data_IF_043511373426
#
_entry.id   IF_043511373426
#
_cell.length_a   1.000
_cell.length_b   1.000
_cell.length_c   1.000
_cell.angle_alpha   90.00
_cell.angle_beta   90.00
_cell.angle_gamma   90.00
#
_symmetry.space_group_name_H-M   'P 1'
#
loop_
_entity.id
_entity.type
_entity.pdbx_description
1 polymer ?
#
# COMPACT_ATOMS: atom_id res chain seq x y z
N UNK A 1 -24.71 19.88 -4.62
CA UNK A 1 -23.64 19.66 -5.00
C UNK A 1 -22.86 18.44 -3.83
N UNK A 2 -22.21 17.52 -4.55
CA UNK A 2 -21.67 16.94 -3.50
C UNK A 2 -20.17 17.36 -2.80
N UNK A 3 -20.17 17.18 -1.44
CA UNK A 3 -19.06 17.46 -0.69
C UNK A 3 -17.37 16.51 -0.76
N UNK A 4 -16.96 17.36 -1.86
CA UNK A 4 -15.80 16.74 -2.22
C UNK A 4 -14.93 16.35 -0.79
N UNK A 5 -15.05 17.23 0.61
CA UNK A 5 -14.46 16.78 1.51
C UNK A 5 -14.89 14.94 1.71
N UNK A 6 -16.13 14.59 1.34
CA UNK A 6 -16.83 12.91 1.92
C UNK A 6 -16.77 12.59 0.83
N UNK A 7 -15.85 12.46 0.14
CA UNK A 7 -15.51 11.37 -0.96
C UNK A 7 -13.78 11.02 -1.24
N UNK A 8 -13.89 9.71 -1.41
CA UNK A 8 -12.56 8.91 -2.05
C UNK A 8 -12.31 8.77 -3.53
N UNK A 9 -11.20 9.26 -3.89
CA UNK A 9 -11.19 8.69 -5.28
C UNK A 9 -9.84 7.30 -5.15
N UNK A 10 -10.93 6.42 -5.79
CA UNK A 10 -10.40 5.10 -5.88
C UNK A 10 -9.97 4.73 -7.01
N UNK A 11 -9.34 3.77 -7.46
CA UNK A 11 -8.88 2.95 -9.28
C UNK A 11 -10.01 2.51 -9.52
N UNK A 12 -9.96 2.18 -10.23
CA UNK A 12 -11.16 1.24 -11.65
C UNK A 12 -11.62 0.29 -11.37
N UNK A 13 -10.60 -0.99 -10.79
CA UNK A 13 -10.31 -1.95 -10.17
C UNK A 13 -10.64 -2.17 -8.06
N UNK A 14 -11.12 -0.85 -7.79
CA UNK A 14 -11.39 -0.32 -6.75
C UNK A 14 -11.18 -0.78 -5.45
N UNK A 15 -12.30 -2.01 -5.17
CA UNK A 15 -12.54 -2.62 -4.05
C UNK A 15 -12.78 -3.97 -4.87
N UNK A 16 -12.01 -5.17 -3.82
CA UNK A 16 -12.41 -6.30 -4.42
C UNK A 16 -11.91 -7.65 -3.11
N UNK A 17 -12.21 -8.99 -2.39
CA UNK A 17 -11.87 -9.87 -2.13
C UNK A 17 -11.11 -10.71 -2.85
N UNK A 18 -10.07 -11.07 -2.28
CA UNK A 18 -8.81 -12.54 -2.60
C UNK A 18 -8.10 -12.51 -1.12
N UNK A 19 -7.20 -13.59 -1.48
CA UNK A 19 -6.12 -13.88 -0.73
C UNK A 19 -4.90 -13.01 -0.89
N UNK A 20 -4.13 -12.27 0.34
CA UNK A 20 -2.81 -11.71 0.24
C UNK A 20 -1.57 -12.52 -1.10
N UNK A 21 -1.18 -12.18 -1.59
CA UNK A 21 0.38 -13.28 -2.30
C UNK A 21 1.37 -12.87 -2.23
N UNK A 22 1.43 -11.69 -0.97
CA UNK A 22 3.10 -11.15 -1.03
C UNK A 22 3.19 -10.72 0.57
N UNK A 23 4.60 -10.80 1.01
CA UNK A 23 4.70 -10.57 2.67
C UNK A 23 4.95 -11.17 3.41
N UNK A 24 4.47 -10.27 4.67
CA UNK A 24 4.15 -10.75 5.96
C UNK A 24 2.60 -11.66 5.93
N UNK A 25 1.77 -11.07 5.31
CA UNK A 25 0.63 -11.65 5.17
C UNK A 25 -0.48 -12.38 3.85
N UNK A 26 0.78 -13.37 3.62
CA UNK A 26 0.92 -14.04 2.44
C UNK A 26 -0.43 -15.15 2.61
N UNK A 27 -1.29 -15.23 2.34
CA UNK A 27 -2.07 -16.63 2.53
C UNK A 27 -3.48 -16.43 2.87
N UNK A 28 -3.93 -14.51 3.77
CA UNK A 28 -4.46 -14.19 4.04
C UNK A 28 -5.26 -13.50 3.57
N UNK A 29 -6.84 -13.67 3.92
CA UNK A 29 -8.01 -12.95 3.19
C UNK A 29 -8.00 -11.46 3.39
N UNK A 30 -8.15 -11.28 2.12
CA UNK A 30 -8.05 -9.61 2.35
C UNK A 30 -8.91 -9.04 1.47
N UNK A 31 -9.80 -7.32 2.60
CA UNK A 31 -10.56 -6.79 1.25
C UNK A 31 -9.52 -6.11 1.10
N UNK A 32 -9.49 -5.98 -0.29
CA UNK A 32 -8.63 -4.80 -0.98
C UNK A 32 -9.32 -3.40 -1.30
N UNK A 33 -8.83 -2.11 -0.73
CA UNK A 33 -9.25 -1.19 -1.22
C UNK A 33 -7.95 -0.20 -2.21
N UNK A 34 -8.12 -0.41 -3.06
CA UNK A 34 -6.87 0.48 -4.04
C UNK A 34 -7.49 2.56 -4.21
N UNK A 35 -7.09 2.68 -3.62
CA UNK A 35 -6.89 4.28 -3.80
C UNK A 35 -5.94 4.57 -5.20
N UNK A 36 -6.59 5.89 -6.16
CA UNK A 36 -6.17 6.38 -7.16
C UNK A 36 -4.87 7.79 -6.77
N UNK A 37 -4.51 7.87 -7.79
CA UNK A 37 -2.80 8.60 -7.83
C UNK A 37 -1.84 8.05 -6.23
N UNK A 38 -0.77 8.58 -7.25
CA UNK A 38 0.91 8.11 -6.29
C UNK A 38 1.31 9.50 -6.39
N UNK A 39 2.38 9.54 -5.88
CA UNK A 39 3.40 10.80 -5.73
C UNK A 39 4.43 10.32 -6.46
N UNK A 40 4.80 8.69 -6.82
CA UNK A 40 5.97 8.64 -7.26
C UNK A 40 5.57 8.49 -8.36
N UNK A 41 6.62 8.06 -9.58
CA UNK A 41 6.31 7.37 -11.47
C UNK A 41 6.79 6.10 -10.85
N UNK A 42 7.87 5.55 -10.37
CA UNK A 42 8.29 4.42 -10.83
C UNK A 42 9.17 3.54 -12.16
N UNK A 43 9.40 4.66 -13.14
CA UNK A 43 9.47 4.54 -14.48
C UNK A 43 10.87 3.34 -14.67
N UNK A 44 11.61 3.30 -13.54
CA UNK A 44 12.94 2.50 -13.91
C UNK A 44 12.67 0.80 -13.55
N UNK A 45 11.14 0.80 -13.14
CA UNK A 45 10.85 -0.71 -13.60
C UNK A 45 9.98 -1.24 -14.86
N UNK A 46 10.26 -0.25 -15.72
CA UNK A 46 9.73 0.16 -17.60
C UNK A 46 10.01 -1.48 -17.96
N UNK A 47 8.70 -2.23 -18.14
CA UNK A 47 9.67 -3.24 -19.67
C UNK A 47 8.61 -3.32 -20.31
N UNK A 48 8.75 -4.59 -21.24
CA UNK A 48 7.65 -4.32 -22.48
C UNK A 48 6.27 -4.95 -22.06
N UNK A 49 6.04 -5.57 -20.96
CA UNK A 49 4.45 -5.85 -20.26
C UNK A 49 4.13 -4.62 -19.29
N UNK A 50 5.13 -3.99 -18.61
CA UNK A 50 4.80 -2.22 -18.36
C UNK A 50 5.63 -1.41 -18.47
N UNK A 51 5.57 -1.09 -19.76
CA UNK A 51 5.96 0.22 -20.02
C UNK A 51 6.11 1.86 -19.41
N UNK A 52 4.71 1.71 -18.77
CA UNK A 52 4.67 2.64 -17.41
C UNK A 52 5.90 2.74 -16.36
N UNK A 53 6.33 1.82 -16.43
CA UNK A 53 7.04 1.01 -14.76
C UNK A 53 6.31 0.66 -14.20
N UNK A 54 5.44 1.06 -13.46
CA UNK A 54 4.77 1.00 -12.17
C UNK A 54 3.85 -0.20 -12.66
N UNK A 55 3.57 -1.35 -12.19
CA UNK A 55 2.83 -2.36 -12.34
C UNK A 55 1.42 -2.01 -12.05
N UNK A 56 0.97 -1.10 -11.37
CA UNK A 56 -0.58 -0.55 -10.71
C UNK A 56 -0.61 0.47 -11.64
N UNK A 57 0.65 1.04 -12.58
CA UNK A 57 0.20 2.54 -12.92
C UNK A 57 -1.47 2.41 -13.61
N UNK A 58 -1.99 1.48 -14.33
CA UNK A 58 -3.16 1.88 -15.21
C UNK A 58 -4.24 1.73 -14.20
N UNK A 59 -4.18 1.14 -13.24
CA UNK A 59 -5.52 0.96 -11.82
C UNK A 59 -5.31 2.01 -11.25
N UNK A 60 -4.01 3.01 -10.93
CA UNK A 60 -4.20 3.88 -10.20
C UNK A 60 -4.30 5.21 -10.39
N UNK A 61 -4.02 5.27 -12.13
CA UNK A 61 -4.18 6.52 -13.44
C UNK A 61 -5.45 7.04 -13.35
N UNK A 62 -6.56 5.74 -13.23
CA UNK A 62 -7.89 6.15 -13.08
C UNK A 62 -8.28 6.78 -12.02
N UNK A 63 -9.24 7.79 -11.91
CA UNK A 63 -9.96 8.53 -10.73
C UNK A 63 -11.46 8.32 -10.68
N UNK A 64 -11.92 7.79 -10.25
CA UNK A 64 -13.40 7.00 -10.20
C UNK A 64 -13.49 7.49 -8.31
N UNK A 65 -14.56 8.71 -8.00
CA UNK A 65 -15.11 9.40 -6.76
C UNK A 65 -15.71 8.37 -6.03
N UNK A 66 -15.95 8.00 -4.95
CA UNK A 66 -16.76 7.71 -4.30
C UNK A 66 -17.37 8.50 -2.86
N UNK A 67 -18.56 9.10 -2.96
CA UNK A 67 -19.15 9.60 -1.39
C UNK A 67 -18.76 8.30 -0.61
N UNK A 68 -18.45 8.55 1.09
CA UNK A 68 -18.55 7.42 1.77
C UNK A 68 -19.93 6.68 1.75
N UNK A 69 -21.28 7.43 1.47
CA UNK A 69 -21.94 6.55 1.55
C UNK A 69 -22.70 4.94 0.13
N UNK A 70 -21.47 5.72 -0.68
CA UNK A 70 -21.76 5.18 -2.24
C UNK A 70 -20.65 3.99 -2.14
N UNK A 71 -19.62 4.07 -1.01
CA UNK A 71 -18.70 3.19 -1.18
C UNK A 71 -19.16 2.15 0.20
N UNK A 72 -19.69 2.55 1.45
CA UNK A 72 -20.19 1.89 2.57
C UNK A 72 -21.43 0.92 2.26
N UNK A 73 -22.60 1.49 0.82
CA UNK A 73 -23.25 0.85 -0.09
C UNK A 73 -22.70 -0.52 -0.39
N UNK A 74 -20.99 0.42 -1.53
CA UNK A 74 -20.54 -1.02 -2.40
C UNK A 74 -20.38 -2.13 -1.38
N UNK A 75 -19.41 -1.87 -0.01
CA UNK A 75 -18.99 -2.96 0.64
C UNK A 75 -20.12 -3.87 1.08
N UNK A 76 -21.19 -3.23 1.70
CA UNK A 76 -22.57 -3.85 2.14
C UNK A 76 -23.09 -4.95 0.86
N UNK A 77 -23.59 -4.63 0.01
CA UNK A 77 -23.58 -4.75 -1.48
C UNK A 77 -23.04 -6.20 -1.51
N UNK A 78 -21.73 -6.19 -1.48
CA UNK A 78 -20.67 -7.18 -2.05
C UNK A 78 -20.59 -7.70 -1.09
N UNK A 79 -20.91 -8.19 0.04
CA UNK A 79 -20.46 -8.73 1.23
C UNK A 79 -19.25 -8.59 1.69
N UNK A 80 -18.32 -7.43 1.55
CA UNK A 80 -16.95 -7.08 2.19
C UNK A 80 -17.05 -6.79 3.61
N UNK A 81 -18.14 -6.65 4.19
CA UNK A 81 -18.47 -6.33 5.38
C UNK A 81 -18.76 -7.89 6.42
N UNK A 82 -19.12 -8.43 5.44
CA UNK A 82 -19.06 -10.08 6.20
C UNK A 82 -17.56 -10.60 6.61
N UNK A 83 -17.06 -10.59 4.90
CA UNK A 83 -15.57 -10.84 5.01
C UNK A 83 -14.66 -10.31 5.71
N UNK A 84 -14.61 -8.49 6.41
CA UNK A 84 -14.13 -8.28 7.10
C UNK A 84 -14.30 -8.94 8.70
N UNK A 85 -15.39 -8.59 8.98
CA UNK A 85 -16.24 -9.24 10.18
C UNK A 85 -15.86 -10.68 10.28
N UNK A 86 -15.56 -11.50 9.47
CA UNK A 86 -15.07 -13.13 9.94
C UNK A 86 -13.37 -12.97 9.68
N UNK A 87 -12.75 -11.81 9.78
CA UNK A 87 -11.16 -11.72 10.25
C UNK A 87 -10.37 -11.45 8.49
N UNK A 88 -11.10 -11.31 7.77
CA UNK A 88 -10.59 -10.59 6.47
C UNK A 88 -9.64 -8.78 6.89
N UNK A 89 -8.62 -9.21 6.37
CA UNK A 89 -7.55 -7.59 6.43
C UNK A 89 -8.56 -6.44 5.36
N UNK A 90 -8.38 -5.28 5.73
CA UNK A 90 -9.21 -4.66 5.04
C UNK A 90 -7.34 -3.54 4.35
N UNK A 91 -7.20 -4.50 3.24
CA UNK A 91 -5.65 -4.04 3.05
C UNK A 91 -6.07 -2.59 2.07
N UNK A 92 -5.38 -1.44 2.42
CA UNK A 92 -5.50 0.28 2.12
C UNK A 92 -4.59 -0.34 0.96
N UNK A 93 -4.42 -0.02 -0.45
CA UNK A 93 -3.11 0.47 -1.13
C UNK A 93 -3.65 1.10 -2.47
N UNK A 94 -3.06 0.90 -3.15
CA UNK A 94 -3.25 1.82 -4.54
C UNK A 94 -1.81 2.44 -5.32
N UNK A 95 -2.09 3.45 -5.48
CA UNK A 95 -0.84 4.47 -5.94
C UNK A 95 -0.38 4.51 -4.28
N UNK A 96 -0.48 5.73 -4.09
CA UNK A 96 -0.09 5.90 -2.99
C UNK A 96 -1.12 6.25 -1.55
N UNK A 97 -1.77 5.64 -0.72
CA UNK A 97 -3.11 5.61 -0.15
C UNK A 97 -2.39 7.01 0.97
N UNK A 98 -1.48 7.13 1.84
CA UNK A 98 -1.51 7.92 2.28
C UNK A 98 -1.69 9.73 1.64
N UNK A 99 -1.76 9.70 0.45
CA UNK A 99 -2.02 11.01 0.19
C UNK A 99 -3.36 11.37 0.25
N UNK A 100 -4.36 10.03 0.65
CA UNK A 100 -5.90 10.87 1.11
C UNK A 100 -6.15 10.47 2.49
N UNK A 101 -4.62 10.10 3.29
CA UNK A 101 -5.35 9.68 4.50
C UNK A 101 -6.26 10.12 5.59
N UNK A 102 -6.28 11.86 5.17
CA UNK A 102 -7.17 12.35 6.46
C UNK A 102 -8.85 11.94 5.98
N UNK A 103 -9.51 12.10 4.34
CA UNK A 103 -10.19 11.57 3.88
C UNK A 103 -10.42 10.48 4.26
N UNK A 104 -9.38 9.67 4.00
CA UNK A 104 -10.08 7.88 4.44
C UNK A 104 -10.24 7.61 5.74
N UNK A 105 -9.53 8.23 6.53
CA UNK A 105 -10.21 8.47 8.44
C UNK A 105 -11.12 8.69 8.51
N UNK A 106 -12.05 9.73 7.37
CA UNK A 106 -13.20 10.29 8.09
C UNK A 106 -14.48 9.02 7.43
N UNK A 107 -13.74 8.58 5.60
CA UNK A 107 -14.76 7.25 5.80
C UNK A 107 -14.40 5.99 6.79
N UNK A 108 -13.08 5.88 7.39
CA UNK A 108 -13.47 4.72 8.49
C UNK A 108 -14.23 5.07 9.53
N UNK A 109 -14.38 6.17 9.96
CA UNK A 109 -15.10 6.77 11.16
C UNK A 109 -16.58 5.80 11.01
N UNK A 110 -16.84 6.74 9.42
CA UNK A 110 -18.27 6.87 8.78
C UNK A 110 -18.87 5.19 8.22
N UNK A 111 -17.83 4.40 8.08
CA UNK A 111 -17.98 2.95 8.18
C UNK A 111 -18.40 2.43 9.34
N UNK A 112 -16.91 2.62 10.88
CA UNK A 112 -17.22 2.22 11.75
C UNK A 112 -18.99 2.00 11.92
N UNK A 113 -19.24 3.65 12.52
CA UNK A 113 -20.48 4.09 12.82
C UNK A 113 -21.23 3.85 11.96
N UNK A 114 -21.11 3.30 10.46
CA UNK A 114 -22.54 2.31 9.83
C UNK A 114 -22.61 0.78 10.48
N UNK A 115 -21.76 0.24 10.87
CA UNK A 115 -21.82 -0.68 10.61
C UNK A 115 -21.19 -1.65 12.01
N UNK A 116 -21.12 -0.61 12.91
CA UNK A 116 -20.30 -1.23 14.81
C UNK A 116 -19.74 -2.13 14.66
N UNK A 117 -18.61 -2.06 13.78
CA UNK A 117 -17.00 -2.66 14.30
C UNK A 117 -15.98 -1.94 13.34
N UNK A 118 -14.46 -2.15 14.16
CA UNK A 118 -13.29 -1.84 13.63
C UNK A 118 -12.95 -3.11 12.81
N UNK A 119 -12.67 -3.45 11.37
CA UNK A 119 -11.80 -4.24 10.67
C UNK A 119 -10.34 -4.25 11.18
N UNK A 120 -9.79 -4.89 11.29
CA UNK A 120 -8.26 -5.28 10.90
C UNK A 120 -8.16 -4.68 10.00
N UNK A 121 -6.55 -3.37 9.70
CA UNK A 121 -6.15 -2.38 8.92
C UNK A 121 -4.58 -2.96 8.79
N UNK A 122 -4.32 -2.88 7.13
CA UNK A 122 -3.15 -3.20 6.88
C UNK A 122 -3.12 -1.91 5.76
N UNK A 123 -1.73 -1.03 5.74
CA UNK A 123 -1.83 -0.38 4.49
C UNK A 123 -0.21 -0.47 3.81
N UNK A 124 -0.79 -0.58 2.50
CA UNK A 124 0.51 -0.54 1.38
C UNK A 124 1.17 0.80 1.28
N UNK A 125 2.19 1.24 1.47
CA UNK A 125 3.05 2.37 1.10
C UNK A 125 3.69 2.64 1.06
N UNK A 126 4.29 3.72 -0.09
CA UNK A 126 5.72 3.55 -0.73
C UNK A 126 6.38 4.80 0.52
N UNK A 127 6.01 4.37 1.60
CA UNK A 127 6.94 5.14 2.67
C UNK A 127 7.63 6.20 2.14
N UNK A 128 6.79 7.07 1.83
CA UNK A 128 7.59 8.41 1.23
C UNK A 128 6.85 9.73 2.62
N UNK A 129 5.69 9.48 2.82
CA UNK A 129 4.65 10.16 3.50
C UNK A 129 4.87 9.45 4.39
N UNK A 130 4.48 10.36 6.18
CA UNK A 130 4.43 10.22 7.69
C UNK A 130 2.91 9.73 7.38
N UNK A 131 2.61 9.22 7.95
CA UNK A 131 1.18 7.98 8.26
C UNK A 131 0.61 9.16 9.82
N UNK A 132 -0.70 9.59 9.45
CA UNK A 132 -1.45 10.03 11.00
C UNK A 132 -1.04 9.47 11.98
N UNK A 133 -0.73 9.89 13.05
CA UNK A 133 -0.75 8.91 14.40
C UNK A 133 -1.70 8.13 14.91
N UNK A 134 -2.99 8.35 14.44
CA UNK A 134 -4.04 8.35 14.67
C UNK A 134 -4.21 6.19 14.34
N UNK A 135 -3.64 6.24 13.12
CA UNK A 135 -3.57 5.07 12.33
C UNK A 135 -3.34 3.90 12.94
N UNK A 136 -2.02 3.96 13.73
CA UNK A 136 -1.57 2.97 14.75
C UNK A 136 -2.18 3.10 16.27
N UNK A 137 -2.34 4.38 16.94
CA UNK A 137 -2.86 4.35 18.47
C UNK A 137 -3.78 4.18 18.49
N UNK A 138 -5.17 4.82 17.39
CA UNK A 138 -6.58 4.62 17.82
C UNK A 138 -7.01 3.29 17.05
N UNK A 139 -6.69 2.83 15.53
CA UNK A 139 -7.13 2.16 14.81
C UNK A 139 -6.54 0.87 14.91
N UNK A 140 -5.29 0.44 15.57
CA UNK A 140 -4.26 -0.42 15.67
C UNK A 140 -4.02 -0.95 14.57
N UNK A 141 -4.35 -0.07 13.11
CA UNK A 141 -3.11 -0.72 11.66
C UNK A 141 -1.78 -0.29 11.68
N UNK A 142 -1.61 -1.68 11.47
CA UNK A 142 -0.27 -2.24 10.64
C UNK A 142 0.10 -1.10 8.92
N UNK A 143 0.94 -1.57 8.56
CA UNK A 143 1.89 -1.26 7.62
C UNK A 143 2.78 -1.87 7.04
N UNK A 144 2.89 -2.51 6.21
CA UNK A 144 3.72 -2.75 5.07
C UNK A 144 4.38 -1.97 4.13
N UNK A 145 5.56 -1.25 4.46
CA UNK A 145 5.70 -0.03 3.94
C UNK A 145 6.81 -0.89 2.48
N UNK A 146 6.74 0.08 1.47
CA UNK A 146 7.57 -1.01 0.59
C UNK A 146 8.58 0.64 -0.11
N UNK A 147 9.59 0.61 0.46
CA UNK A 147 10.49 1.82 0.19
C UNK A 147 10.84 1.49 -1.65
N UNK A 148 11.36 2.86 -1.89
CA UNK A 148 11.42 2.67 -3.32
C UNK A 148 13.17 3.13 -3.76
N UNK A 149 14.13 2.23 -4.13
CA UNK A 149 15.43 2.41 -4.18
C UNK A 149 15.65 3.09 -5.56
N UNK A 150 16.92 2.66 -5.51
CA UNK A 150 17.84 3.87 -6.62
C UNK A 150 16.85 2.93 -8.34
N UNK A 151 16.71 1.97 -8.09
CA UNK A 151 15.90 1.02 -9.61
C UNK A 151 14.42 1.32 -9.67
N UNK A 152 14.11 2.24 -8.69
CA UNK A 152 12.79 2.85 -9.25
C UNK A 152 12.95 4.26 -10.17
N UNK A 153 13.81 4.96 -10.57
CA UNK A 153 13.88 5.77 -11.16
C UNK A 153 13.62 6.86 -11.39
N UNK A 154 13.11 7.00 -9.97
CA UNK A 154 12.83 8.62 -9.43
C UNK A 154 13.71 9.18 -8.69
N UNK A 155 13.46 10.61 -8.25
CA UNK A 155 14.93 11.00 -7.62
C UNK A 155 14.92 11.08 -6.47
N UNK A 156 16.34 10.78 -5.17
CA UNK A 156 16.02 10.38 -4.35
C UNK A 156 15.21 11.13 -3.14
N UNK A 157 15.12 12.44 -2.97
CA UNK A 157 14.77 13.28 -2.38
C UNK A 157 13.28 13.08 -2.65
N UNK A 158 12.74 12.50 -3.47
CA UNK A 158 11.40 12.03 -3.74
C UNK A 158 10.85 10.52 -2.70
N UNK A 159 11.51 9.59 -2.62
CA UNK A 159 11.34 8.07 -2.66
C UNK A 159 11.92 8.19 -1.58
N UNK A 160 13.15 8.66 -0.80
CA UNK A 160 14.18 8.16 0.18
C UNK A 160 14.25 9.40 1.51
N UNK A 161 12.59 9.00 2.41
CA UNK A 161 12.51 9.96 3.11
C UNK A 161 13.25 9.03 5.05
N UNK A 162 13.95 9.30 5.31
CA UNK A 162 14.72 8.57 6.74
C UNK A 162 13.92 8.54 7.68
N UNK A 163 13.54 9.99 7.83
CA UNK A 163 12.16 10.19 8.92
C UNK A 163 11.54 9.57 9.23
N UNK A 164 10.43 9.19 7.88
CA UNK A 164 9.34 8.38 7.99
C UNK A 164 9.69 7.04 8.01
N UNK A 165 10.73 6.48 7.61
CA UNK A 165 11.68 5.01 7.43
C UNK A 165 11.52 4.72 8.54
N UNK A 166 11.87 5.38 9.80
CA UNK A 166 12.41 5.68 10.99
C UNK A 166 11.58 5.71 11.89
N UNK A 167 10.45 6.55 11.59
CA UNK A 167 8.66 6.15 12.23
C UNK A 167 7.87 4.58 11.85
N UNK A 168 8.02 4.70 10.99
CA UNK A 168 7.62 3.23 10.51
C UNK A 168 8.45 2.06 11.43
N UNK A 169 9.52 1.90 11.15
CA UNK A 169 10.86 1.00 11.88
C UNK A 169 10.48 0.92 13.65
N UNK A 170 9.81 2.16 14.03
CA UNK A 170 9.72 2.27 15.12
C UNK A 170 8.11 1.84 15.88
N UNK A 171 7.04 1.97 14.57
CA UNK A 171 5.76 1.47 14.79
C UNK A 171 6.56 -0.71 14.82
N UNK A 172 6.79 -0.91 14.11
CA UNK A 172 7.11 -2.07 13.92
C UNK A 172 6.60 -2.66 12.68
N UNK A 173 6.73 -1.85 11.44
CA UNK A 173 6.22 -2.10 10.35
C UNK A 173 6.52 -3.03 9.66
N UNK A 174 6.18 -3.47 8.93
CA UNK A 174 7.08 -4.61 7.47
C UNK A 174 7.21 -4.04 6.46
N UNK A 175 8.79 -4.44 5.95
CA UNK A 175 9.48 -3.54 5.16
C UNK A 175 9.70 -4.38 3.82
N UNK A 176 9.00 -3.85 2.67
CA UNK A 176 9.06 -4.98 1.29
C UNK A 176 9.60 -4.66 0.13
N UNK A 177 11.18 -4.93 -0.11
CA UNK A 177 12.35 -3.94 -1.50
C UNK A 177 12.13 -5.33 -2.74
N UNK A 178 12.01 -4.45 -3.61
CA UNK A 178 11.81 -4.61 -4.48
C UNK A 178 13.61 -4.71 -5.27
N UNK A 179 13.73 -5.80 -5.53
CA UNK A 179 15.16 -6.25 -5.85
C UNK A 179 15.55 -6.64 -7.60
N UNK A 180 16.22 -6.27 -8.03
CA UNK A 180 16.78 -6.87 -9.12
C UNK A 180 18.06 -7.55 -9.76
N UNK A 181 18.78 -6.73 -9.06
CA UNK A 181 20.49 -6.40 -8.84
C UNK A 181 21.28 -7.02 -7.75
N UNK A 182 22.65 -7.33 -7.91
CA UNK A 182 23.41 -7.37 -6.46
C UNK A 182 23.35 -5.34 -5.85
N UNK A 183 23.25 -4.75 -7.14
CA UNK A 183 23.76 -3.05 -6.49
C UNK A 183 22.19 -2.83 -5.89
N UNK A 184 21.01 -3.48 -5.91
CA UNK A 184 19.88 -3.28 -4.90
C UNK A 184 20.19 -3.55 -4.15
N UNK A 185 20.81 -4.97 -4.11
CA UNK A 185 21.17 -5.50 -2.60
C UNK A 185 21.92 -4.82 -1.78
N UNK A 186 23.34 -4.26 -2.43
CA UNK A 186 24.06 -3.73 -1.52
C UNK A 186 23.53 -2.00 -1.30
N UNK A 187 22.38 -1.38 -1.94
CA UNK A 187 22.01 -0.24 -2.02
C UNK A 187 20.82 -0.59 -0.25
N UNK A 188 20.11 -1.79 -0.27
CA UNK A 188 19.38 -1.88 0.41
C UNK A 188 20.37 -2.23 1.87
N UNK A 189 21.26 -2.75 2.12
CA UNK A 189 22.37 -3.30 3.09
C UNK A 189 22.83 -1.69 3.65
N UNK A 190 23.69 -0.66 2.94
CA UNK A 190 24.19 0.20 3.00
C UNK A 190 23.24 1.11 3.66
N UNK A 191 21.76 2.09 2.81
CA UNK A 191 21.33 3.02 3.15
C UNK A 191 19.86 2.12 4.04
N UNK A 192 19.63 0.87 4.27
CA UNK A 192 18.55 0.78 5.66
C UNK A 192 18.96 0.11 6.35
N UNK A 193 19.63 -1.20 5.91
CA UNK A 193 20.16 -2.14 7.10
C UNK A 193 20.69 -1.39 8.33
N UNK A 194 22.04 -1.29 7.58
CA UNK A 194 23.32 -1.35 8.05
C UNK A 194 23.57 -0.44 9.02
N UNK A 195 22.88 0.72 8.71
CA UNK A 195 22.40 1.81 9.47
C UNK A 195 21.65 1.81 10.12
N UNK A 196 20.70 0.77 10.28
CA UNK A 196 19.47 1.00 11.25
C UNK A 196 18.66 1.33 11.41
N UNK A 197 18.62 2.02 10.26
CA UNK A 197 17.41 2.26 9.66
C UNK A 197 15.71 1.74 9.64
N UNK A 198 15.83 0.36 9.17
CA UNK A 198 15.00 -0.67 9.34
C UNK A 198 15.34 -1.50 9.72
N UNK A 199 14.86 -2.55 10.54
CA UNK A 199 15.27 -3.69 11.44
C UNK A 199 15.12 -5.22 10.48
N UNK A 200 16.54 -5.36 9.87
CA UNK A 200 16.35 -6.40 9.51
C UNK A 200 15.32 -7.88 9.61
N UNK A 201 14.92 -8.48 10.53
CA UNK A 201 13.65 -9.32 10.87
C UNK A 201 12.42 -8.76 10.21
N UNK A 202 12.21 -7.87 9.80
CA UNK A 202 11.07 -7.31 8.86
C UNK A 202 11.13 -7.08 7.79
N UNK A 203 12.05 -7.38 7.35
CA UNK A 203 12.45 -7.12 5.88
C UNK A 203 12.14 -8.36 4.78
N UNK A 204 11.26 -8.24 3.44
CA UNK A 204 11.15 -8.61 3.01
C UNK A 204 11.56 -8.63 1.55
N UNK A 205 12.37 -9.42 0.83
CA UNK A 205 12.48 -9.27 -0.57
C UNK A 205 11.60 -9.67 -2.00
N UNK A 206 11.69 -8.72 -2.87
CA UNK A 206 10.15 -9.59 -3.94
C UNK A 206 11.31 -9.37 -5.19
N UNK A 207 11.28 -10.15 -5.62
CA UNK A 207 12.18 -9.97 -7.18
C UNK A 207 11.79 -9.23 -8.00
N UNK A 208 12.36 -8.11 -8.74
CA UNK A 208 11.58 -7.44 -9.39
C UNK A 208 11.20 -8.48 -10.96
N UNK A 209 10.35 -9.12 -11.43
CA UNK A 209 9.43 -9.61 -12.34
C UNK A 209 8.69 -9.03 -13.45
N UNK A 210 8.88 -9.24 -14.24
CA UNK A 210 7.65 -8.33 -15.76
C UNK A 210 7.08 -10.03 -15.86
N UNK A 211 7.64 -11.05 -15.42
CA UNK A 211 6.58 -12.02 -16.60
C UNK A 211 6.49 -13.24 -15.32
N UNK A 212 6.00 -14.08 -15.27
CA UNK A 212 5.80 -15.46 -14.70
C UNK A 212 6.77 -15.90 -14.94
N UNK A 213 7.17 -16.50 -16.01
CA UNK A 213 8.82 -16.96 -16.39
C UNK A 213 9.96 -16.37 -15.56
N UNK A 214 10.33 -15.07 -15.63
CA UNK A 214 11.14 -14.29 -15.11
C UNK A 214 10.66 -14.76 -13.52
N UNK A 215 9.40 -14.06 -12.94
CA UNK A 215 9.81 -14.80 -11.49
C UNK A 215 10.01 -16.33 -10.73
N UNK A 216 9.54 -16.96 -11.89
CA UNK A 216 10.73 -18.67 -11.54
C UNK A 216 11.68 -18.91 -11.71
N UNK A 217 12.59 -17.75 -12.60
CA UNK A 217 13.93 -18.03 -12.80
C UNK A 217 14.85 -17.35 -11.65
N UNK A 218 14.20 -16.02 -11.02
CA UNK A 218 14.23 -15.65 -9.89
C UNK A 218 14.32 -15.89 -8.49
N UNK A 219 13.14 -16.88 -8.34
CA UNK A 219 13.04 -17.28 -7.09
C UNK A 219 13.63 -18.91 -6.74
#
# INVERSE_FOLDING_TARGET
MVDLNKTLSLSDDHVFYTIEGEGKYIGEPSVFMRLAMCNLTCKGFASEDSPHGCDSFVSWSVKNRYTYDELNNFYENNGFVQNLKDGAILKITGGEPLLQQKRLMSWLISFIDRFKFSPRIDFETNGSLMPLPDWASVYNATFTVSPKMSNNGDAEKLRYKPEVLKYHNELGSTFKFVVNSEDDEKELFEKYIDIGLVSRERVWLMPCCGSREEHTAKS
#
